data_IF_085119077767
#
_entry.id   IF_085119077767
#
_cell.length_a   1.000
_cell.length_b   1.000
_cell.length_c   1.000
_cell.angle_alpha   90.00
_cell.angle_beta   90.00
_cell.angle_gamma   90.00
#
_symmetry.space_group_name_H-M   'P 1'
#
loop_
_entity.id
_entity.type
_entity.pdbx_description
1 polymer ?
#
# COMPACT_ATOMS: atom_id res chain seq x y z
N UNK A 1 -13.57 29.13 27.30
CA UNK A 1 -12.27 28.45 27.06
C UNK A 1 -12.99 27.28 26.47
N UNK A 2 -12.34 27.31 25.12
CA UNK A 2 -13.06 26.68 24.12
C UNK A 2 -11.69 24.33 24.19
N UNK A 3 -12.51 24.26 25.18
CA UNK A 3 -11.39 22.88 25.22
C UNK A 3 -11.46 22.23 23.64
N UNK A 4 -10.18 22.51 23.41
CA UNK A 4 -9.49 21.54 22.51
C UNK A 4 -9.59 20.48 22.53
N UNK A 5 -10.67 19.42 22.77
CA UNK A 5 -10.69 17.88 22.89
C UNK A 5 -9.87 17.18 21.08
N UNK A 6 -8.60 17.24 21.04
CA UNK A 6 -8.32 16.37 20.55
C UNK A 6 -8.64 14.89 20.47
N UNK A 7 -10.04 14.83 20.35
CA UNK A 7 -10.39 13.65 20.06
C UNK A 7 -10.02 12.66 19.43
N UNK A 8 -9.59 11.45 19.17
CA UNK A 8 -9.04 10.55 18.28
C UNK A 8 -9.98 10.42 17.14
N UNK A 9 -11.53 11.33 17.15
CA UNK A 9 -12.04 11.20 15.76
C UNK A 9 -11.48 12.14 14.60
N UNK A 10 -10.90 13.44 15.16
CA UNK A 10 -10.68 14.02 14.20
C UNK A 10 -9.52 13.34 12.94
N UNK A 11 -10.52 13.91 11.54
CA UNK A 11 -9.78 13.46 10.45
C UNK A 11 -8.23 14.16 10.09
N UNK A 12 -8.18 15.17 10.58
CA UNK A 12 -6.66 15.80 11.07
C UNK A 12 -5.46 15.04 11.95
N UNK A 13 -5.90 14.60 13.29
CA UNK A 13 -5.33 13.84 13.73
C UNK A 13 -5.14 12.61 13.21
N UNK A 14 -6.09 11.57 12.93
CA UNK A 14 -5.24 10.36 12.24
C UNK A 14 -4.23 10.70 10.94
N UNK A 15 -4.65 11.63 10.21
CA UNK A 15 -3.48 12.07 9.10
C UNK A 15 -1.90 12.50 9.75
N UNK A 16 -1.99 13.19 10.77
CA UNK A 16 -0.91 13.45 11.66
C UNK A 16 -0.30 11.99 12.23
N UNK A 17 -1.13 11.21 12.87
CA UNK A 17 -0.35 10.30 13.53
C UNK A 17 -0.30 8.99 12.65
N UNK A 18 -0.09 9.11 11.32
CA UNK A 18 -0.11 8.00 10.22
C UNK A 18 1.39 9.06 9.55
N UNK A 19 1.39 9.62 9.05
CA UNK A 19 2.76 10.84 9.17
C UNK A 19 3.56 10.55 10.25
N UNK A 20 3.21 11.02 11.48
CA UNK A 20 4.20 10.50 12.29
C UNK A 20 5.10 9.15 12.29
N UNK A 21 4.60 7.96 11.81
CA UNK A 21 4.70 6.64 12.59
C UNK A 21 5.22 6.24 10.96
N UNK A 22 5.06 6.99 9.82
CA UNK A 22 5.72 6.72 8.98
C UNK A 22 6.98 7.33 8.88
N UNK A 23 7.42 8.82 9.41
CA UNK A 23 8.48 9.34 9.69
C UNK A 23 9.44 8.47 10.95
N UNK A 24 8.94 7.84 11.91
CA UNK A 24 9.36 7.09 12.71
C UNK A 24 9.70 5.72 12.24
N UNK A 25 8.76 4.82 11.46
CA UNK A 25 9.36 4.18 10.56
C UNK A 25 10.50 4.18 9.73
N UNK A 26 10.28 5.37 9.03
CA UNK A 26 11.33 5.63 7.84
C UNK A 26 12.73 5.59 8.37
N UNK A 27 12.70 6.39 9.89
CA UNK A 27 14.35 6.91 10.52
C UNK A 27 14.65 5.45 11.67
N UNK A 28 13.70 4.51 11.64
CA UNK A 28 14.08 3.19 11.93
C UNK A 28 14.65 2.48 11.06
N UNK A 29 14.18 2.58 9.57
CA UNK A 29 14.47 1.66 8.57
C UNK A 29 16.00 2.37 7.98
N UNK A 30 16.35 3.94 8.21
CA UNK A 30 17.87 4.60 8.08
C UNK A 30 18.75 4.17 9.05
N UNK A 31 18.19 3.81 10.12
CA UNK A 31 19.29 3.34 11.32
C UNK A 31 20.09 2.18 11.28
N UNK A 32 18.69 1.07 10.86
CA UNK A 32 19.06 0.03 10.64
C UNK A 32 20.26 -0.44 9.78
N UNK A 33 19.58 0.20 8.55
CA UNK A 33 20.36 0.34 7.21
C UNK A 33 21.71 0.86 7.26
N UNK A 34 22.07 2.18 8.23
CA UNK A 34 23.12 2.38 7.96
C UNK A 34 24.58 1.39 8.55
N UNK A 35 23.99 0.60 10.00
CA UNK A 35 24.63 -0.18 10.89
C UNK A 35 25.71 -1.06 9.88
N UNK A 36 24.62 -1.63 8.64
CA UNK A 36 25.64 -2.69 8.01
C UNK A 36 26.24 -2.05 6.27
N UNK A 37 26.35 -0.75 6.07
CA UNK A 37 26.47 -0.49 4.59
C UNK A 37 27.46 0.81 4.13
N UNK A 38 28.08 0.92 5.40
CA UNK A 38 28.79 2.37 4.74
C UNK A 38 28.19 3.73 4.57
N UNK A 39 29.31 4.81 3.99
CA UNK A 39 28.61 6.19 4.07
C UNK A 39 28.49 6.44 2.46
N UNK A 40 28.24 5.42 1.27
CA UNK A 40 27.98 6.49 0.23
C UNK A 40 26.54 6.87 0.18
N UNK A 41 26.85 8.42 0.32
CA UNK A 41 25.26 9.01 -0.51
C UNK A 41 24.11 8.40 -0.91
N UNK A 42 24.54 7.88 -2.16
CA UNK A 42 23.88 7.71 -3.29
C UNK A 42 23.24 5.88 -2.56
N UNK A 43 23.68 5.50 -2.11
CA UNK A 43 22.52 4.05 -1.67
C UNK A 43 21.81 4.52 -0.89
N UNK A 44 21.98 5.68 0.03
CA UNK A 44 21.11 6.56 1.01
C UNK A 44 19.68 6.91 0.55
N UNK A 45 20.05 7.39 -0.66
CA UNK A 45 18.79 7.84 -1.34
C UNK A 45 18.02 6.81 -1.80
N UNK A 46 18.80 5.87 -2.60
CA UNK A 46 17.73 4.66 -3.29
C UNK A 46 16.89 4.35 -2.36
N UNK A 47 17.77 3.79 -1.20
CA UNK A 47 17.26 3.08 -0.41
C UNK A 47 15.97 3.78 0.64
N UNK A 48 16.13 5.07 0.52
CA UNK A 48 14.97 6.03 1.13
C UNK A 48 14.11 6.11 0.05
N UNK A 49 14.37 6.01 -1.15
CA UNK A 49 12.83 6.20 -1.93
C UNK A 49 12.61 4.54 -2.22
N UNK A 50 13.16 3.60 -2.42
CA UNK A 50 12.85 2.77 -2.17
C UNK A 50 11.78 1.83 -0.97
N UNK A 51 12.26 2.23 -0.16
CA UNK A 51 11.52 2.11 1.31
C UNK A 51 10.44 2.79 1.73
N UNK A 52 10.48 4.19 1.49
CA UNK A 52 9.04 5.14 1.50
C UNK A 52 8.05 4.08 0.37
N UNK A 53 7.87 3.90 -0.36
CA UNK A 53 7.19 3.38 -1.38
C UNK A 53 6.44 2.28 -0.29
N UNK A 54 6.45 1.61 0.09
CA UNK A 54 5.79 0.58 1.13
C UNK A 54 5.18 1.02 2.42
N UNK A 55 5.57 1.90 2.92
CA UNK A 55 5.09 2.80 4.06
C UNK A 55 4.47 3.78 3.72
N UNK A 56 4.41 4.26 2.56
CA UNK A 56 3.26 5.41 2.00
C UNK A 56 2.24 4.50 1.60
N UNK A 57 2.10 3.25 1.08
CA UNK A 57 1.08 2.70 1.02
C UNK A 57 0.45 1.94 2.24
N UNK A 58 1.17 1.51 3.40
CA UNK A 58 0.95 1.18 4.48
C UNK A 58 0.15 2.07 4.74
N UNK A 59 0.71 3.21 5.46
CA UNK A 59 -0.15 4.23 6.58
C UNK A 59 -0.63 4.97 5.85
N UNK A 60 -0.52 5.44 4.56
CA UNK A 60 -1.97 5.79 3.93
C UNK A 60 -3.24 5.31 3.99
N UNK A 61 -3.04 3.66 3.32
CA UNK A 61 -4.40 2.63 3.48
C UNK A 61 -4.62 2.50 5.30
N UNK A 62 -3.89 2.55 5.95
CA UNK A 62 -4.11 2.64 7.41
C UNK A 62 -5.11 3.76 8.36
N UNK A 63 -4.61 4.63 7.13
CA UNK A 63 -5.38 6.50 7.70
C UNK A 63 -7.06 6.24 6.91
N UNK A 64 -6.83 5.72 5.56
CA UNK A 64 -8.20 5.63 4.86
C UNK A 64 -9.15 4.59 5.75
N UNK A 65 -8.77 3.01 5.69
CA UNK A 65 -9.40 2.06 6.54
C UNK A 65 -10.08 2.57 7.66
N UNK A 66 -9.30 3.68 8.55
CA UNK A 66 -9.80 4.36 10.03
C UNK A 66 -11.00 4.90 9.84
N UNK A 67 -10.23 6.14 8.63
CA UNK A 67 -11.52 7.13 8.77
C UNK A 67 -12.49 6.24 7.90
N UNK A 68 -12.58 5.54 6.83
CA UNK A 68 -13.84 5.15 6.06
C UNK A 68 -14.86 4.29 7.38
N UNK A 69 -13.95 3.51 8.05
CA UNK A 69 -14.68 3.08 9.09
C UNK A 69 -15.37 3.63 10.56
N UNK A 70 -14.43 4.82 10.84
CA UNK A 70 -15.21 5.81 11.63
C UNK A 70 -16.69 6.57 10.98
N UNK A 71 -16.02 6.82 9.94
CA UNK A 71 -17.45 7.37 8.98
C UNK A 71 -18.75 6.49 9.11
N UNK A 72 -18.26 5.56 8.90
CA UNK A 72 -19.41 4.45 8.70
C UNK A 72 -20.06 3.92 9.98
N UNK A 73 -19.36 4.11 10.94
CA UNK A 73 -20.10 3.76 12.46
C UNK A 73 -20.81 5.05 12.43
N UNK A 74 -20.44 5.93 12.56
CA UNK A 74 -21.45 7.32 12.75
C UNK A 74 -22.67 7.17 11.94
N UNK A 75 -22.34 7.72 11.28
CA UNK A 75 -23.68 7.48 9.79
C UNK A 75 -24.21 6.50 8.91
N UNK A 76 -23.38 5.37 9.30
CA UNK A 76 -24.35 4.05 8.44
C UNK A 76 -23.48 4.13 6.83
N UNK A 77 -23.58 5.31 6.59
CA UNK A 77 -23.04 5.50 4.95
C UNK A 77 -21.67 6.23 5.23
N UNK A 78 -21.14 5.75 3.62
CA UNK A 78 -19.94 6.79 3.41
C UNK A 78 -20.07 7.42 2.53
N UNK A 79 -19.38 8.74 3.02
CA UNK A 79 -20.14 10.21 2.02
C UNK A 79 -19.44 9.60 0.62
N UNK A 80 -19.72 9.97 -0.85
CA UNK A 80 -19.09 10.13 -2.22
C UNK A 80 -17.45 10.14 -1.64
N UNK A 81 -16.96 11.02 -1.38
CA UNK A 81 -15.30 11.30 -1.24
C UNK A 81 -14.83 10.21 -0.84
N UNK A 82 -15.33 9.02 0.66
CA UNK A 82 -14.31 8.41 1.40
C UNK A 82 -15.04 6.69 0.60
N UNK A 83 -16.07 6.90 -0.36
CA UNK A 83 -16.56 5.44 -1.33
C UNK A 83 -15.63 5.75 -2.33
N UNK A 84 -15.25 6.87 -2.97
CA UNK A 84 -13.97 6.31 -4.09
C UNK A 84 -12.80 6.30 -3.82
N UNK A 85 -12.65 6.18 -2.50
CA UNK A 85 -10.96 6.46 -1.97
C UNK A 85 -10.96 4.75 -1.64
N UNK A 86 -11.75 4.28 -0.88
CA UNK A 86 -12.31 2.94 -0.80
C UNK A 86 -12.46 2.04 -1.86
N UNK A 87 -12.87 2.68 -2.88
CA UNK A 87 -12.85 2.22 -4.40
C UNK A 87 -11.46 2.23 -4.79
N UNK A 88 -10.62 3.44 -4.95
CA UNK A 88 -9.92 3.61 -6.07
C UNK A 88 -7.75 3.13 -5.13
N UNK A 89 -7.87 3.63 -4.01
CA UNK A 89 -6.41 3.29 -3.09
C UNK A 89 -6.49 1.67 -3.60
N UNK A 90 -7.00 0.85 -3.35
CA UNK A 90 -6.92 -0.50 -3.23
C UNK A 90 -6.01 -0.96 -4.49
N UNK A 91 -6.62 -0.62 -5.61
CA UNK A 91 -5.96 -0.71 -7.16
C UNK A 91 -4.73 -0.22 -7.14
N UNK A 92 -4.63 1.04 -7.14
CA UNK A 92 -3.17 1.75 -7.29
C UNK A 92 -2.82 1.59 -6.56
N UNK A 93 -3.02 1.23 -5.25
CA UNK A 93 -1.55 0.57 -4.21
C UNK A 93 -1.34 -0.83 -5.24
N UNK A 94 -2.03 -1.88 -5.19
CA UNK A 94 -2.06 -3.17 -5.88
C UNK A 94 -1.33 -3.18 -7.39
N UNK A 95 -1.09 -1.74 -8.26
CA UNK A 95 -0.67 -1.83 -9.08
C UNK A 95 0.58 -1.19 -8.50
N UNK A 96 1.07 -0.50 -7.70
CA UNK A 96 2.46 -0.12 -7.03
C UNK A 96 3.29 -0.82 -6.76
N UNK A 97 2.48 -1.83 -6.00
CA UNK A 97 2.94 -2.89 -5.47
C UNK A 97 3.60 -3.87 -6.74
N UNK A 98 3.11 -4.09 -7.27
CA UNK A 98 2.91 -4.68 -8.70
C UNK A 98 4.99 -4.41 -9.02
N UNK A 99 4.24 -3.12 -9.60
CA UNK A 99 5.81 -2.17 -9.92
C UNK A 99 6.72 -2.09 -9.31
N UNK A 100 6.46 -2.13 -7.64
CA UNK A 100 7.59 -2.47 -6.61
C UNK A 100 8.45 -3.92 -6.71
N UNK A 101 7.65 -4.72 -6.66
CA UNK A 101 8.14 -6.04 -6.70
C UNK A 101 8.84 -6.69 -7.96
N UNK A 102 8.45 -6.03 -8.89
CA UNK A 102 9.27 -5.81 -10.59
C UNK A 102 10.70 -5.04 -10.36
N UNK A 103 10.69 -4.18 -9.20
CA UNK A 103 12.30 -3.73 -9.49
C UNK A 103 13.19 -4.86 -8.80
N UNK A 104 12.68 -5.56 -7.78
CA UNK A 104 13.91 -7.14 -7.37
C UNK A 104 14.31 -7.63 -8.44
N UNK A 105 13.06 -7.64 -9.65
CA UNK A 105 14.08 -8.46 -10.52
C UNK A 105 14.85 -8.25 -11.73
N UNK A 106 15.37 -7.05 -11.40
CA UNK A 106 16.94 -6.37 -12.15
C UNK A 106 17.91 -6.84 -10.91
N UNK A 107 17.88 -7.04 -9.93
CA UNK A 107 18.73 -7.38 -8.86
C UNK A 107 19.69 -8.80 -10.21
N UNK A 108 19.35 -9.81 -10.83
CA UNK A 108 19.92 -10.48 -11.32
C UNK A 108 21.02 -10.15 -12.53
N UNK A 109 20.83 -8.60 -12.91
CA UNK A 109 21.68 -7.84 -13.59
C UNK A 109 23.37 -7.59 -13.23
N UNK A 110 23.31 -7.93 -11.77
CA UNK A 110 24.13 -7.21 -11.03
C UNK A 110 24.93 -9.04 -10.76
N UNK A 111 24.54 -9.97 -10.98
CA UNK A 111 25.42 -10.88 -11.36
C UNK A 111 26.18 -11.41 -12.04
N UNK A 112 27.25 -12.05 -11.33
CA UNK A 112 28.31 -12.30 -12.86
C UNK A 112 27.55 -13.60 -13.78
N UNK A 113 27.82 -13.72 -15.12
CA UNK A 113 26.98 -14.52 -15.91
C UNK A 113 27.13 -13.66 -17.37
N UNK A 114 26.86 -14.76 -18.02
CA UNK A 114 26.20 -14.62 -19.90
C UNK A 114 25.45 -13.32 -20.01
N UNK A 115 25.00 -12.68 -21.35
CA UNK A 115 23.77 -11.66 -21.55
C UNK A 115 22.51 -12.85 -21.57
N UNK A 116 22.62 -14.40 -21.94
CA UNK A 116 21.39 -15.29 -21.53
C UNK A 116 21.12 -15.67 -20.65
N UNK A 117 22.28 -15.85 -19.44
CA UNK A 117 22.08 -16.34 -18.44
C UNK A 117 20.91 -15.31 -17.48
N UNK A 118 21.93 -14.08 -18.10
CA UNK A 118 20.83 -12.96 -16.66
C UNK A 118 19.48 -12.43 -17.40
N UNK A 119 19.29 -12.67 -18.88
CA UNK A 119 17.81 -12.63 -19.38
C UNK A 119 16.68 -13.57 -19.10
N UNK A 120 17.33 -15.00 -19.11
CA UNK A 120 16.82 -15.84 -18.35
C UNK A 120 16.71 -15.61 -17.05
N UNK A 121 17.51 -15.14 -16.23
CA UNK A 121 17.52 -15.35 -14.80
C UNK A 121 16.20 -13.82 -14.20
N UNK A 122 16.62 -12.79 -15.27
CA UNK A 122 15.39 -11.63 -15.17
C UNK A 122 13.93 -11.97 -15.30
N UNK A 123 13.79 -13.45 -16.20
CA UNK A 123 12.06 -13.82 -16.56
C UNK A 123 11.96 -14.30 -15.17
N UNK A 124 12.97 -15.56 -14.83
CA UNK A 124 12.32 -15.68 -13.42
C UNK A 124 12.01 -15.13 -12.32
N UNK A 125 12.76 -14.17 -11.53
CA UNK A 125 12.78 -13.05 -10.81
C UNK A 125 11.74 -12.01 -11.27
N UNK A 126 11.44 -11.82 -12.59
CA UNK A 126 9.72 -11.14 -12.65
C UNK A 126 8.55 -12.08 -12.73
N UNK A 127 8.57 -13.21 -12.32
CA UNK A 127 7.37 -14.40 -12.41
C UNK A 127 6.40 -13.55 -10.95
N UNK A 128 7.25 -12.99 -9.96
CA UNK A 128 6.66 -12.76 -8.93
C UNK A 128 5.81 -11.29 -8.97
N UNK A 129 6.32 -10.30 -10.06
CA UNK A 129 5.47 -9.39 -10.16
C UNK A 129 4.65 -9.18 -11.33
N UNK A 130 4.77 -10.55 -12.06
CA UNK A 130 3.74 -10.73 -13.13
C UNK A 130 2.12 -11.46 -12.88
N UNK A 131 2.59 -12.27 -11.84
CA UNK A 131 1.91 -13.23 -11.42
C UNK A 131 1.09 -12.10 -10.04
N UNK A 132 1.32 -11.10 -9.38
CA UNK A 132 0.67 -9.84 -8.83
C UNK A 132 -0.07 -9.00 -10.00
N UNK A 133 0.62 -8.72 -11.09
CA UNK A 133 0.01 -8.22 -11.99
C UNK A 133 -1.43 -8.84 -12.81
N UNK A 134 -1.29 -10.06 -12.68
CA UNK A 134 -2.49 -11.04 -13.15
C UNK A 134 -3.70 -10.70 -12.27
N UNK A 135 -2.84 -11.29 -11.12
CA UNK A 135 -4.14 -10.80 -9.63
C UNK A 135 -4.83 -9.77 -9.67
N UNK A 136 -3.98 -8.53 -10.17
CA UNK A 136 -4.19 -7.01 -9.79
C UNK A 136 -5.22 -7.07 -11.24
N UNK A 137 -5.30 -7.39 -12.47
CA UNK A 137 -6.05 -7.53 -13.82
C UNK A 137 -7.58 -8.20 -13.45
N UNK A 138 -7.59 -9.04 -12.56
CA UNK A 138 -8.64 -9.96 -12.08
C UNK A 138 -9.30 -9.11 -10.79
N UNK A 139 -8.37 -8.52 -9.89
CA UNK A 139 -9.07 -8.02 -8.68
C UNK A 139 -9.79 -6.69 -9.04
N UNK A 140 -9.46 -6.24 -10.53
CA UNK A 140 -9.81 -4.60 -10.79
C UNK A 140 -11.58 -4.76 -10.62
N UNK A 141 -12.17 -5.60 -11.48
CA UNK A 141 -13.88 -5.66 -11.26
C UNK A 141 -14.27 -6.71 -10.27
N UNK A 142 -13.45 -7.82 -9.85
CA UNK A 142 -13.81 -8.44 -8.57
C UNK A 142 -13.25 -7.92 -7.03
N UNK A 143 -13.47 -7.05 -6.47
CA UNK A 143 -12.83 -6.44 -5.44
C UNK A 143 -12.78 -7.62 -4.53
N UNK A 144 -13.22 -8.81 -4.33
CA UNK A 144 -13.35 -10.36 -3.52
C UNK A 144 -12.20 -11.20 -3.66
N UNK A 145 -11.74 -11.10 -4.68
CA UNK A 145 -10.56 -11.60 -5.29
C UNK A 145 -9.26 -11.00 -4.68
N UNK A 146 -9.57 -9.86 -5.13
CA UNK A 146 -8.61 -8.68 -4.28
C UNK A 146 -7.92 -8.99 -3.22
N UNK A 147 -9.04 -9.17 -1.95
CA UNK A 147 -9.20 -9.02 -0.74
C UNK A 147 -8.12 -10.33 -0.26
N UNK A 148 -8.79 -11.49 -0.87
CA UNK A 148 -8.05 -12.77 -0.94
C UNK A 148 -6.91 -13.03 -0.94
N UNK A 149 -6.28 -12.52 -2.77
CA UNK A 149 -5.35 -12.81 -2.77
C UNK A 149 -3.89 -11.99 -2.33
N UNK A 150 -4.55 -10.55 -2.33
CA UNK A 150 -3.35 -9.68 -1.37
C UNK A 150 -3.87 -10.37 0.33
N UNK A 151 -4.60 -10.93 1.07
CA UNK A 151 -4.19 -11.24 1.83
C UNK A 151 -3.39 -12.58 1.63
N UNK A 152 -3.50 -13.87 1.04
CA UNK A 152 -2.73 -15.06 1.12
C UNK A 152 -1.36 -14.57 0.86
N UNK A 153 -0.88 -13.52 0.09
CA UNK A 153 0.08 -12.71 -0.19
C UNK A 153 0.88 -12.30 1.35
N UNK A 154 -0.40 -11.70 2.18
CA UNK A 154 0.23 -11.21 3.23
C UNK A 154 0.46 -12.67 4.38
N UNK A 155 -0.16 -13.32 4.50
CA UNK A 155 0.21 -14.57 5.42
C UNK A 155 1.25 -15.00 4.93
N UNK A 156 1.69 -15.56 2.99
CA UNK A 156 2.93 -15.72 2.64
C UNK A 156 4.09 -15.25 3.36
N UNK A 157 4.50 -13.61 3.25
CA UNK A 157 5.08 -13.06 4.23
C UNK A 157 5.54 -13.45 5.54
N UNK A 158 4.31 -13.69 6.16
CA UNK A 158 4.67 -14.06 7.64
C UNK A 158 5.10 -15.35 7.57
N UNK A 159 5.55 -15.95 7.22
CA UNK A 159 6.54 -17.41 7.13
C UNK A 159 7.92 -16.53 7.80
N UNK A 160 8.37 -15.29 6.82
CA UNK A 160 9.58 -14.94 7.55
C UNK A 160 10.23 -14.83 8.95
N UNK A 161 8.52 -13.86 9.58
CA UNK A 161 8.64 -14.00 11.01
C UNK A 161 8.54 -15.56 11.69
N UNK A 162 7.70 -16.11 11.37
CA UNK A 162 7.17 -17.36 11.97
C UNK A 162 8.67 -18.09 11.51
N UNK A 163 9.18 -18.94 10.76
CA UNK A 163 10.54 -19.52 11.07
C UNK A 163 11.76 -18.72 10.62
N UNK A 164 11.67 -17.43 10.71
CA UNK A 164 12.91 -17.11 10.80
C UNK A 164 14.18 -17.00 11.50
N UNK A 165 15.15 -17.26 11.19
CA UNK A 165 16.06 -17.34 12.45
C UNK A 165 16.28 -15.97 13.24
N UNK A 166 15.95 -15.02 12.91
CA UNK A 166 15.72 -13.48 13.75
C UNK A 166 14.31 -13.06 13.56
N UNK A 167 14.05 -12.70 14.58
CA UNK A 167 12.66 -11.55 14.16
C UNK A 167 13.20 -10.34 13.01
N UNK A 168 12.76 -10.93 12.20
CA UNK A 168 12.93 -9.96 10.80
C UNK A 168 11.67 -8.71 10.33
N UNK A 169 11.53 -7.87 11.80
CA UNK A 169 10.08 -6.96 12.23
C UNK A 169 10.61 -5.86 10.60
N UNK A 170 11.94 -5.56 10.60
CA UNK A 170 11.93 -4.55 9.01
C UNK A 170 11.69 -5.36 7.44
N UNK A 171 11.22 -6.84 7.27
CA UNK A 171 11.11 -7.59 6.57
C UNK A 171 9.32 -7.69 6.56
N UNK A 172 8.44 -7.78 7.63
CA UNK A 172 7.06 -7.50 8.23
C UNK A 172 6.89 -5.98 7.99
N UNK A 173 7.62 -5.29 8.09
CA UNK A 173 6.95 -3.90 8.08
C UNK A 173 6.60 -3.34 6.39
N UNK A 174 8.05 -4.10 5.79
CA UNK A 174 8.05 -3.74 4.21
C UNK A 174 6.88 -4.47 3.50
N UNK A 175 6.84 -5.89 3.78
CA UNK A 175 5.95 -7.04 3.10
C UNK A 175 4.86 -7.00 3.51
N UNK A 176 4.81 -7.60 4.63
CA UNK A 176 3.78 -8.11 5.43
C UNK A 176 2.34 -7.07 5.38
N UNK A 177 2.73 -6.19 6.05
CA UNK A 177 2.29 -4.92 6.52
C UNK A 177 1.17 -4.22 5.53
N UNK A 178 1.93 -3.54 4.29
CA UNK A 178 0.97 -3.23 3.33
C UNK A 178 0.58 -3.77 1.87
N UNK A 179 0.32 -5.38 2.08
CA UNK A 179 -0.63 -6.60 1.81
C UNK A 179 -1.73 -6.36 2.46
N UNK A 180 -1.47 -6.55 4.01
CA UNK A 180 -2.41 -6.57 4.79
C UNK A 180 -3.52 -5.91 4.71
N UNK A 181 -2.66 -4.02 4.71
CA UNK A 181 -3.75 -3.18 4.39
C UNK A 181 -4.65 -3.01 3.27
N UNK A 182 -3.73 -3.28 2.03
CA UNK A 182 -4.43 -3.24 0.83
C UNK A 182 -5.54 -4.25 0.59
N UNK A 183 -5.64 -6.28 1.67
CA UNK A 183 -6.50 -6.77 1.49
C UNK A 183 -7.63 -6.36 1.85
N UNK A 184 -7.15 -5.52 3.37
CA UNK A 184 -8.17 -5.08 3.83
C UNK A 184 -9.10 -3.55 3.11
N UNK A 185 -8.09 -2.91 2.65
CA UNK A 185 -9.10 -2.05 1.63
C UNK A 185 -10.16 -3.10 0.54
N UNK A 186 -9.44 -3.73 -0.16
CA UNK A 186 -10.23 -4.75 -1.10
C UNK A 186 -11.60 -5.50 -0.42
N UNK A 187 -11.39 -5.63 1.14
CA UNK A 187 -12.82 -6.35 1.56
C UNK A 187 -13.55 -5.30 2.14
N UNK A 188 -13.17 -3.83 2.46
CA UNK A 188 -13.85 -3.19 2.76
C UNK A 188 -14.93 -2.69 1.70
N UNK A 189 -14.20 -2.31 0.01
CA UNK A 189 -14.76 -2.61 -0.92
C UNK A 189 -15.84 -3.36 -1.34
N UNK A 190 -15.92 -4.63 -0.94
CA UNK A 190 -16.37 -5.57 -1.61
C UNK A 190 -17.72 -5.37 -0.54
N UNK A 191 -17.29 -5.36 0.55
CA UNK A 191 -18.25 -5.85 1.78
C UNK A 191 -19.52 -4.48 1.81
N UNK A 192 -19.06 -3.26 1.57
CA UNK A 192 -20.09 -2.52 1.43
C UNK A 192 -20.40 -1.59 -0.20
N UNK A 193 -20.13 -3.17 -0.78
CA UNK A 193 -20.77 -2.84 -2.33
C UNK A 193 -20.31 -1.73 -2.60
N UNK A 194 -19.33 -1.17 -2.67
CA UNK A 194 -18.93 -0.23 -3.43
C UNK A 194 -18.82 -0.06 -4.92
N UNK A 195 -19.52 0.97 -5.88
CA UNK A 195 -19.26 0.71 -7.30
C UNK A 195 -18.36 1.60 -7.87
N UNK A 196 -18.19 1.35 -9.10
CA UNK A 196 -17.17 2.93 -9.54
C UNK A 196 -17.77 4.07 -9.83
N UNK A 197 -16.92 5.00 -8.73
CA UNK A 197 -17.49 6.38 -8.85
C UNK A 197 -18.15 7.31 -10.46
N UNK A 198 -19.55 7.43 -10.49
CA UNK A 198 -19.68 8.56 -11.66
C UNK A 198 -19.29 9.26 -11.38
N UNK A 199 -18.62 10.22 -12.07
CA UNK A 199 -18.10 11.31 -12.55
C UNK A 199 -19.48 12.10 -11.92
N UNK A 200 -19.81 13.18 -11.15
CA UNK A 200 -20.50 14.26 -10.76
C UNK A 200 -20.60 15.20 -12.02
N UNK A 201 -21.58 14.91 -13.09
CA UNK A 201 -21.23 15.86 -13.96
C UNK A 201 -22.05 16.87 -13.27
N UNK A 202 -21.38 17.71 -13.40
CA UNK A 202 -22.14 19.42 -12.71
C UNK A 202 -23.45 19.76 -13.53
N UNK A 203 -24.65 19.83 -12.75
CA UNK A 203 -25.66 19.83 -13.11
C UNK A 203 -25.51 21.65 -12.48
N UNK A 204 -24.70 22.43 -13.85
CA UNK A 204 -25.05 23.71 -13.43
C UNK A 204 -26.57 23.97 -13.58
N UNK A 205 -27.67 24.56 -12.50
CA UNK A 205 -28.95 24.88 -13.17
C UNK A 205 -28.64 25.20 -14.19
N UNK A 206 -29.87 24.75 -15.14
CA UNK A 206 -29.65 25.12 -16.49
C UNK A 206 -31.52 25.78 -16.17
N UNK A 207 -31.07 26.88 -15.91
CA UNK A 207 -31.97 28.75 -15.31
C UNK A 207 -31.17 29.08 -15.06
N UNK A 208 -30.66 30.04 -15.93
CA UNK A 208 -29.85 31.02 -15.85
C UNK A 208 -29.21 31.69 -17.69
N UNK A 209 -30.48 31.00 -18.44
CA UNK A 209 -29.95 31.55 -19.65
C UNK A 209 -31.83 32.33 -19.85
N UNK A 210 -31.95 33.69 -19.77
CA UNK A 210 -32.90 34.36 -19.73
C UNK A 210 -33.21 34.99 -21.84
#
# INVERSE_FOLDING_TARGET
MKKSHLSLSSPGLVYFLCFLLYLLSMGYFIFFNQVDRGPKPIYFITNLLIISIPLILLFGAIAVIFLAIQQHKASGQLNDRMARLIYFIPRISGIIIAVFISLFALDVFNLDGTIWQKIGGFIIHAAPALIFALVMFFAWKRPLIGAIVFGLGAIYFLRFILFGRFFEFPNFLIFFCPLAAISILFYLNWKWKLTKPVPQRNSKPIDQEI
#
